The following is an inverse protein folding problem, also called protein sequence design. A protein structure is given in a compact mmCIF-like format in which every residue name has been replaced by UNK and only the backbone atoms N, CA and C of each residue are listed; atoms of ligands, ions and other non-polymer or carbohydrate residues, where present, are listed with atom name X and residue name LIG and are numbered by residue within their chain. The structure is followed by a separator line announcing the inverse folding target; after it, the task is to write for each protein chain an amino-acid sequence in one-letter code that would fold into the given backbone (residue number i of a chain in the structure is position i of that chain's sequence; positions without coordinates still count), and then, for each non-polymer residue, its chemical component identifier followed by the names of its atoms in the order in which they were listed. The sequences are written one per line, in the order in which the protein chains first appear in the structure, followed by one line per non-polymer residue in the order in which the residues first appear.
data_IF_833399527801
#
_entry.id   IF_833399527801
#
_cell.length_a   1.000
_cell.length_b   1.000
_cell.length_c   1.000
_cell.angle_alpha   90.00
_cell.angle_beta   90.00
_cell.angle_gamma   90.00
#
_symmetry.space_group_name_H-M   'P 1'
#
loop_
_entity.id
_entity.type
_entity.pdbx_description
1 polymer ?
#
# COMPACT_ATOMS: atom_id res chain seq x y z
N UNK A 1 -17.59 -35.03 10.38
CA UNK A 1 -15.94 -34.29 10.40
C UNK A 1 -15.64 -33.43 10.01
N UNK A 2 -16.03 -31.75 10.63
CA UNK A 2 -15.52 -30.69 9.84
C UNK A 2 -13.62 -30.51 9.58
N UNK A 3 -13.48 -31.12 8.45
CA UNK A 3 -12.21 -30.21 8.44
C UNK A 3 -11.73 -29.08 8.27
N UNK A 4 -11.27 -28.37 9.35
CA UNK A 4 -10.43 -27.51 10.05
C UNK A 4 -9.30 -26.90 8.59
N UNK A 5 -10.16 -26.21 8.03
CA UNK A 5 -9.05 -25.08 6.71
C UNK A 5 -7.51 -24.96 7.94
N UNK A 6 -6.77 -24.73 7.46
CA UNK A 6 -5.29 -23.78 8.08
C UNK A 6 -5.84 -22.52 7.92
N UNK A 7 -5.80 -21.62 8.88
CA UNK A 7 -5.82 -20.42 9.00
C UNK A 7 -4.89 -19.96 7.53
N UNK A 8 -5.59 -19.21 6.87
CA UNK A 8 -5.13 -18.49 5.32
C UNK A 8 -3.85 -17.55 5.65
N UNK A 9 -2.83 -17.46 5.14
CA UNK A 9 -1.86 -16.76 5.71
C UNK A 9 -2.61 -15.13 5.16
N UNK A 10 -2.50 -13.95 6.39
CA UNK A 10 -2.32 -12.63 5.68
C UNK A 10 -1.95 -12.43 4.58
N UNK A 11 -3.10 -11.52 3.46
CA UNK A 11 -2.37 -11.01 2.45
C UNK A 11 -3.21 -10.13 2.25
N UNK A 12 -2.56 -9.31 1.06
CA UNK A 12 -2.80 -7.53 0.66
C UNK A 12 -2.34 -7.51 -0.57
N UNK A 13 -3.01 -6.50 -1.58
CA UNK A 13 -2.33 -6.55 -2.74
C UNK A 13 -2.06 -5.04 -2.81
N UNK A 14 -0.94 -4.68 -3.05
CA UNK A 14 -0.12 -3.13 -3.53
C UNK A 14 -0.46 -2.82 -4.96
N UNK A 15 -1.20 -1.95 -5.19
CA UNK A 15 -1.55 -1.35 -6.71
C UNK A 15 -0.19 -0.27 -7.07
N UNK A 16 0.81 -0.41 -7.76
CA UNK A 16 2.15 0.26 -7.95
C UNK A 16 1.36 1.39 -9.27
N UNK A 17 0.82 2.49 -8.52
CA UNK A 17 0.22 3.46 -9.57
C UNK A 17 -1.14 3.32 -10.28
N UNK A 18 -1.11 4.73 -11.07
CA UNK A 18 -3.02 4.57 -11.55
C UNK A 18 -3.51 3.20 -12.71
N UNK A 19 -2.65 3.10 -13.36
CA UNK A 19 -3.05 2.15 -14.21
C UNK A 19 -2.92 0.36 -13.59
N UNK A 20 -2.56 0.39 -12.41
CA UNK A 20 -2.22 -0.58 -11.68
C UNK A 20 -3.66 -1.22 -10.68
N UNK A 21 -4.09 0.06 -10.41
CA UNK A 21 -5.18 0.46 -9.53
C UNK A 21 -6.39 0.14 -10.40
N UNK A 22 -6.55 0.94 -11.26
CA UNK A 22 -7.73 1.01 -12.25
C UNK A 22 -7.53 -0.43 -12.63
N UNK A 23 -7.11 -1.06 -13.00
CA UNK A 23 -7.12 -2.83 -13.41
C UNK A 23 -7.67 -3.65 -12.47
N UNK A 24 -7.46 -3.34 -11.15
CA UNK A 24 -8.12 -4.63 -9.73
C UNK A 24 -9.07 -3.62 -9.68
N UNK A 25 -9.49 -2.32 -9.44
CA UNK A 25 -10.31 -1.60 -8.80
C UNK A 25 -11.40 -0.98 -9.61
N UNK A 26 -11.09 -0.99 -10.57
CA UNK A 26 -12.20 0.43 -11.73
C UNK A 26 -12.04 1.43 -12.07
N UNK A 27 -12.47 2.15 -12.34
CA UNK A 27 -12.17 3.63 -12.84
C UNK A 27 -12.55 4.44 -11.12
N UNK A 28 -11.91 5.50 -10.89
CA UNK A 28 -11.69 6.39 -10.14
C UNK A 28 -11.53 6.08 -8.67
N UNK A 29 -10.81 6.80 -7.92
CA UNK A 29 -10.46 8.11 -8.31
C UNK A 29 -8.89 7.97 -8.70
N UNK A 30 -8.22 9.58 -8.95
CA UNK A 30 -6.89 9.16 -9.47
C UNK A 30 -6.00 8.72 -7.84
N UNK A 31 -4.98 8.00 -8.82
CA UNK A 31 -3.95 7.54 -7.87
C UNK A 31 -3.60 8.61 -6.37
N UNK A 32 -3.30 9.72 -6.65
CA UNK A 32 -3.10 11.13 -5.66
C UNK A 32 -4.05 10.82 -4.37
N UNK A 33 -5.60 10.09 -4.80
CA UNK A 33 -6.19 10.44 -4.03
C UNK A 33 -6.44 9.48 -3.61
N UNK A 34 -6.31 8.39 -4.60
CA UNK A 34 -6.44 6.87 -3.25
C UNK A 34 -5.42 6.09 -2.68
N UNK A 35 -4.10 6.75 -2.92
CA UNK A 35 -3.09 6.30 -1.76
C UNK A 35 -2.78 6.59 -0.51
N UNK A 36 -2.88 5.36 -0.10
CA UNK A 36 -2.85 5.51 1.40
C UNK A 36 -4.66 5.16 1.72
N UNK A 37 -5.42 4.77 1.12
CA UNK A 37 -6.39 4.17 1.61
C UNK A 37 -6.52 2.82 1.46
N UNK A 38 -7.14 2.33 2.24
CA UNK A 38 -8.08 0.62 2.05
C UNK A 38 -8.84 0.48 1.19
N UNK A 39 -8.61 -0.23 0.13
CA UNK A 39 -10.06 -0.72 -1.25
C UNK A 39 -10.05 -2.35 -0.72
N UNK A 40 -10.94 -3.00 -1.20
CA UNK A 40 -11.46 -4.43 -1.49
C UNK A 40 -10.97 -4.68 -2.52
N UNK A 41 -9.97 -6.24 -2.80
CA UNK A 41 -10.04 -6.81 -4.00
C UNK A 41 -10.32 -8.29 -3.91
N UNK A 42 -11.94 -8.47 -3.85
CA UNK A 42 -12.87 -9.88 -3.96
C UNK A 42 -12.04 -10.35 -2.26
N UNK A 43 -12.29 -9.65 -1.45
CA UNK A 43 -11.94 -9.68 0.11
C UNK A 43 -10.68 -9.76 0.59
N UNK A 44 -9.50 -9.31 -0.64
CA UNK A 44 -8.29 -9.17 0.12
C UNK A 44 -8.17 -7.28 0.09
N UNK A 45 -7.44 -7.15 1.24
CA UNK A 45 -7.53 -5.73 0.95
C UNK A 45 -6.43 -4.71 0.27
N UNK A 46 -6.16 -3.83 -0.46
CA UNK A 46 -5.89 -3.48 -1.99
C UNK A 46 -5.53 -2.15 -1.17
N UNK A 47 -3.56 -1.72 -0.96
CA UNK A 47 -3.38 -0.40 -1.00
C UNK A 47 -2.72 -0.04 -2.35
N UNK A 48 -3.61 1.17 -2.59
CA UNK A 48 -2.88 2.00 -4.14
C UNK A 48 -1.99 2.75 -3.18
N UNK A 49 -0.47 2.98 -4.22
CA UNK A 49 0.89 3.70 -3.89
C UNK A 49 1.34 4.46 -5.21
N UNK A 50 2.14 5.43 -5.37
CA UNK A 50 2.33 5.51 -5.97
C UNK A 50 3.69 4.71 -7.03
N UNK A 51 3.38 4.66 -8.13
CA UNK A 51 4.11 3.68 -8.96
C UNK A 51 6.12 4.28 -8.98
N UNK A 52 6.78 3.23 -8.98
CA UNK A 52 8.31 3.61 -8.57
C UNK A 52 9.12 4.79 -9.67
N UNK A 53 8.17 4.03 -11.07
CA UNK A 53 8.98 5.10 -12.74
C UNK A 53 8.78 6.29 -11.83
N UNK A 54 7.43 6.99 -10.90
CA UNK A 54 7.38 7.92 -10.96
C UNK A 54 8.42 8.52 -10.02
N UNK A 55 8.57 8.14 -9.22
CA UNK A 55 9.25 8.63 -7.89
C UNK A 55 10.64 8.66 -8.56
N UNK A 56 11.17 8.02 -9.92
CA UNK A 56 12.21 8.35 -11.05
C UNK A 56 12.81 9.47 -11.48
N UNK A 57 11.27 9.91 -11.99
CA UNK A 57 11.50 10.65 -12.77
C UNK A 57 10.82 12.66 -11.86
N UNK A 58 10.25 12.26 -11.01
CA UNK A 58 10.15 13.41 -9.85
C UNK A 58 10.45 12.90 -8.47
N UNK A 59 11.91 13.17 -8.06
CA UNK A 59 12.22 12.76 -6.56
C UNK A 59 11.96 14.07 -5.70
N UNK A 60 10.85 14.33 -5.52
CA UNK A 60 10.63 14.82 -4.11
C UNK A 60 10.73 14.02 -2.96
N UNK A 61 10.68 15.01 -1.73
CA UNK A 61 11.08 14.12 -0.37
C UNK A 61 9.46 13.62 -0.13
N UNK A 62 8.43 14.57 -0.67
CA UNK A 62 6.83 14.68 -0.33
C UNK A 62 6.65 13.37 -1.07
N UNK A 63 7.21 12.98 -2.31
CA UNK A 63 6.00 11.99 -2.82
C UNK A 63 6.64 10.72 -2.48
N UNK A 64 8.56 10.54 -2.35
CA UNK A 64 8.77 9.24 -1.41
C UNK A 64 8.23 9.34 -0.32
N UNK A 65 7.94 10.05 0.82
CA UNK A 65 7.51 10.00 2.14
C UNK A 65 6.02 9.17 1.57
N UNK A 66 5.53 10.13 1.04
CA UNK A 66 4.10 9.54 0.82
C UNK A 66 3.96 7.68 0.20
N UNK A 67 4.86 7.16 -0.51
CA UNK A 67 5.25 5.75 -0.64
C UNK A 67 5.64 4.69 0.53
N UNK A 68 6.62 5.82 1.31
CA UNK A 68 6.86 4.95 2.34
C UNK A 68 6.10 4.85 3.49
N UNK A 69 5.03 5.62 3.83
CA UNK A 69 3.84 5.87 4.83
C UNK A 69 2.79 5.06 4.42
N UNK A 70 2.35 4.95 2.67
CA UNK A 70 1.56 3.83 2.39
C UNK A 70 2.01 2.27 2.83
N UNK A 71 3.51 1.98 2.50
CA UNK A 71 3.94 0.97 2.63
C UNK A 71 3.94 0.33 4.93
N UNK A 72 4.06 1.65 5.36
CA UNK A 72 4.27 1.17 6.55
C UNK A 72 2.41 0.79 7.08
N UNK A 73 1.62 1.68 6.77
CA UNK A 73 0.32 1.24 6.64
C UNK A 73 -0.01 -0.37 6.03
N UNK A 74 0.43 -0.70 4.98
CA UNK A 74 0.52 -2.67 4.48
C UNK A 74 1.30 -2.98 5.36
N UNK A 75 2.60 -2.85 5.72
CA UNK A 75 3.28 -3.78 7.27
C UNK A 75 2.24 -3.59 7.94
N UNK A 76 1.90 -2.66 8.33
CA UNK A 76 1.30 -2.79 9.40
C UNK A 76 -0.58 -3.96 9.44
N UNK A 77 -1.06 -3.59 7.91
CA UNK A 77 -1.81 -4.66 8.00
C UNK A 77 -1.85 -6.01 7.94
N UNK A 78 -0.81 -6.48 7.65
CA UNK A 78 0.08 -7.88 7.77
C UNK A 78 0.09 -7.72 8.97
N UNK A 79 0.59 -7.25 9.99
CA UNK A 79 0.97 -7.05 11.31
C UNK A 79 2.50 -7.73 11.38
N UNK A 80 3.25 -7.15 10.31
CA UNK A 80 4.57 -7.07 10.60
C UNK A 80 5.10 -6.33 11.55
N UNK A 81 6.25 -6.39 12.40
CA UNK A 81 6.86 -5.51 12.86
C UNK A 81 7.44 -4.45 12.52
N UNK A 82 7.28 -3.13 12.94
CA UNK A 82 7.42 -1.56 12.34
C UNK A 82 8.37 -0.94 13.33
N UNK A 83 10.14 -0.60 13.24
CA UNK A 83 10.51 -0.46 14.41
C UNK A 83 10.11 1.26 14.33
N UNK A 84 10.87 2.20 15.55
CA UNK A 84 10.96 3.11 15.62
C UNK A 84 11.53 4.37 14.24
N UNK A 85 12.85 3.48 13.70
CA UNK A 85 13.61 4.12 12.87
C UNK A 85 12.71 4.04 11.60
N UNK A 86 11.64 3.02 11.13
CA UNK A 86 11.11 2.85 10.44
C UNK A 86 9.96 4.69 10.24
N UNK A 87 9.62 3.80 11.00
CA UNK A 87 8.18 5.19 11.70
C UNK A 87 8.94 6.74 11.17
N UNK A 88 9.95 6.71 12.17
CA UNK A 88 10.66 8.58 12.23
C UNK A 88 11.59 7.88 10.61
N UNK A 89 11.20 7.84 9.51
CA UNK A 89 12.27 7.94 8.48
C UNK A 89 12.15 8.89 7.87
N UNK A 90 11.09 9.89 8.16
CA UNK A 90 10.77 11.61 7.49
C UNK A 90 10.32 11.89 8.20
N UNK A 91 9.90 11.62 9.65
CA UNK A 91 9.68 12.57 10.83
C UNK A 91 10.93 13.55 10.99
N UNK A 92 12.02 13.56 10.60
CA UNK A 92 12.91 14.47 10.92
C UNK A 92 13.65 15.36 10.20
N UNK A 93 12.78 15.91 8.77
CA UNK A 93 12.73 16.90 7.88
C UNK A 93 12.27 18.20 7.82
#
# INVERSE_FOLDING_TARGET
MASAHPPRAKRIVVALGAQAFEALHGRTPSITQARGQWFDLSGVPLMPTYHPNYLLHNPSASAKRAVWEDFLLAMEKLGLPISEKQRGFFATS
#
